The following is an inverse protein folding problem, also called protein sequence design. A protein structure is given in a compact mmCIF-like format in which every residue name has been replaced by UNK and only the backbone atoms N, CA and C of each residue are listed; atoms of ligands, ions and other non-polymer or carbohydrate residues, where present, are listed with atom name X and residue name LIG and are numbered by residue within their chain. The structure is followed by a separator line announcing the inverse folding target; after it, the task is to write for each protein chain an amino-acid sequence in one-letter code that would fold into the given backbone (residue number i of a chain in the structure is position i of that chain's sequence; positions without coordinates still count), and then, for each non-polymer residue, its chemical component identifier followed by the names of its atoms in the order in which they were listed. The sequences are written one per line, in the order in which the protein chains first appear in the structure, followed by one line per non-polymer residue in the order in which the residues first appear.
data_IF_155301319495
#
_entry.id   IF_155301319495
#
_cell.length_a   1.000
_cell.length_b   1.000
_cell.length_c   1.000
_cell.angle_alpha   90.00
_cell.angle_beta   90.00
_cell.angle_gamma   90.00
#
_symmetry.space_group_name_H-M   'P 1'
#
loop_
_entity.id
_entity.type
_entity.pdbx_description
1 polymer ?
#
# COMPACT_ATOMS: atom_id res chain seq x y z
N UNK A 1 29.48 -14.77 -7.89
CA UNK A 1 28.25 -14.53 -8.09
C UNK A 1 26.76 -14.52 -7.50
N UNK A 2 26.02 -13.65 -6.17
CA UNK A 2 25.26 -13.96 -5.26
C UNK A 2 23.98 -13.46 -6.50
N UNK A 3 23.33 -15.06 -6.80
CA UNK A 3 21.62 -14.79 -7.69
C UNK A 3 21.22 -14.25 -6.63
N UNK A 4 20.66 -12.82 -6.61
CA UNK A 4 20.00 -12.40 -6.06
C UNK A 4 17.91 -12.24 -5.99
N UNK A 5 17.90 -13.00 -6.61
CA UNK A 5 16.34 -13.36 -7.29
C UNK A 5 15.32 -13.29 -5.55
N UNK A 6 14.16 -12.66 -5.72
CA UNK A 6 13.62 -12.59 -4.64
C UNK A 6 12.31 -12.79 -5.31
N UNK A 7 11.66 -13.72 -4.63
CA UNK A 7 10.36 -14.83 -5.46
C UNK A 7 9.24 -13.07 -4.78
N UNK A 8 8.53 -12.83 -5.56
CA UNK A 8 7.26 -11.86 -5.36
C UNK A 8 6.24 -12.28 -4.06
N UNK A 9 5.93 -13.81 -3.88
CA UNK A 9 5.55 -13.79 -2.68
C UNK A 9 6.41 -13.82 -1.08
N UNK A 10 7.68 -13.37 -1.37
CA UNK A 10 8.82 -13.62 -0.44
C UNK A 10 9.09 -12.21 -0.23
N UNK A 11 8.79 -11.29 -0.62
CA UNK A 11 9.03 -9.78 -0.68
C UNK A 11 8.43 -9.29 -0.20
N UNK A 12 8.62 -8.15 0.71
CA UNK A 12 7.71 -6.98 2.35
C UNK A 12 7.56 -6.20 1.65
N UNK A 13 6.95 -4.95 1.75
CA UNK A 13 6.67 -3.92 1.52
C UNK A 13 8.07 -2.66 2.10
N UNK A 14 8.76 -3.29 3.18
CA UNK A 14 9.78 -2.79 3.42
C UNK A 14 11.11 -2.93 2.49
N UNK A 15 11.18 -4.05 2.45
CA UNK A 15 12.38 -5.05 1.18
C UNK A 15 11.92 -4.07 -0.09
N UNK A 16 10.77 -3.83 -0.47
CA UNK A 16 10.46 -2.69 -1.99
C UNK A 16 11.12 -1.18 -1.76
N UNK A 17 10.87 -0.63 -0.78
CA UNK A 17 11.63 0.41 0.04
C UNK A 17 12.75 0.55 0.31
N UNK A 18 13.54 -0.46 0.83
CA UNK A 18 15.21 -0.21 1.09
C UNK A 18 16.03 -0.70 0.10
N UNK A 19 14.99 -2.31 -0.96
CA UNK A 19 16.05 -2.72 -1.86
C UNK A 19 16.50 -2.10 -3.68
N UNK A 20 14.86 -1.07 -3.22
CA UNK A 20 14.64 -0.84 -4.91
C UNK A 20 13.91 0.74 -4.42
N UNK A 21 13.81 1.17 -3.82
CA UNK A 21 13.77 2.55 -3.15
C UNK A 21 12.66 2.66 -3.72
N UNK A 22 11.87 2.18 -3.82
CA UNK A 22 10.28 2.55 -4.10
C UNK A 22 9.56 3.22 -2.78
N UNK A 23 8.69 4.29 -3.05
CA UNK A 23 8.00 4.93 -2.00
C UNK A 23 7.00 4.73 -2.27
N UNK A 24 5.71 4.79 -1.16
CA UNK A 24 4.35 4.79 -1.17
C UNK A 24 3.91 5.78 -1.72
N UNK A 25 3.27 5.76 -2.72
CA UNK A 25 2.08 7.12 -3.17
C UNK A 25 0.82 7.24 -2.92
N UNK A 26 0.20 8.72 -1.91
CA UNK A 26 -1.51 8.60 -1.82
C UNK A 26 -1.66 9.27 -2.15
N UNK A 27 -1.13 9.67 -3.38
CA UNK A 27 -2.09 11.01 -4.44
C UNK A 27 -3.05 10.56 -4.86
N UNK A 28 -4.06 11.01 -5.02
CA UNK A 28 -5.26 10.43 -5.14
C UNK A 28 -5.25 10.84 -6.77
N UNK A 29 -4.65 11.16 -7.63
CA UNK A 29 -4.33 11.45 -9.28
C UNK A 29 -4.11 10.22 -9.51
N UNK A 30 -3.51 8.84 -8.94
CA UNK A 30 -3.20 7.99 -9.44
C UNK A 30 -3.95 7.02 -9.68
N UNK A 31 -4.00 6.25 -10.17
CA UNK A 31 -5.08 5.55 -10.81
C UNK A 31 -6.76 6.10 -10.91
N UNK A 32 -6.67 6.90 -11.80
CA UNK A 32 -8.00 7.77 -11.53
C UNK A 32 -9.41 6.82 -12.05
N UNK A 33 -8.86 5.97 -13.13
CA UNK A 33 -9.64 4.43 -13.68
C UNK A 33 -10.24 3.83 -12.89
N UNK A 34 -9.56 3.25 -11.53
CA UNK A 34 -10.11 3.05 -10.72
C UNK A 34 -11.47 3.63 -9.57
N UNK A 35 -11.52 5.19 -9.61
CA UNK A 35 -11.87 5.82 -8.65
C UNK A 35 -13.05 5.98 -9.67
N UNK A 36 -13.38 6.11 -10.83
CA UNK A 36 -14.55 6.69 -11.88
C UNK A 36 -15.75 5.80 -11.58
N UNK A 37 -15.70 4.64 -10.84
CA UNK A 37 -16.78 3.54 -11.12
C UNK A 37 -17.25 3.08 -8.92
N UNK A 38 -16.32 4.16 -8.40
CA UNK A 38 -16.52 3.70 -7.01
C UNK A 38 -18.16 4.25 -6.06
N UNK A 39 -18.13 3.41 -5.40
CA UNK A 39 -19.77 3.83 -4.86
C UNK A 39 -19.56 4.80 -4.10
N UNK A 40 -20.62 5.84 -4.24
CA UNK A 40 -20.96 7.34 -3.56
C UNK A 40 -20.93 6.78 -2.02
N UNK A 41 -19.65 7.54 -0.98
CA UNK A 41 -19.67 7.12 0.32
C UNK A 41 -20.09 8.54 1.17
N UNK A 42 -20.53 8.55 2.25
CA UNK A 42 -20.52 9.79 2.93
C UNK A 42 -18.92 10.16 3.45
N UNK A 43 -18.46 11.43 3.94
CA UNK A 43 -17.86 11.90 4.71
C UNK A 43 -16.69 10.88 5.69
N UNK A 44 -18.42 10.42 6.39
CA UNK A 44 -17.93 10.02 7.67
C UNK A 44 -17.16 8.22 7.75
N UNK A 45 -17.68 7.87 6.45
CA UNK A 45 -17.35 6.24 5.50
C UNK A 45 -16.24 6.70 5.17
N UNK A 46 -16.16 7.65 4.25
CA UNK A 46 -14.39 7.68 3.37
C UNK A 46 -13.37 7.92 4.99
N UNK A 47 -13.77 8.89 6.36
CA UNK A 47 -12.91 8.85 7.06
C UNK A 47 -12.72 7.45 7.67
N UNK A 48 -13.39 6.79 8.14
CA UNK A 48 -13.38 5.54 8.85
C UNK A 48 -12.21 4.31 7.84
N UNK A 49 -12.94 4.77 6.36
CA UNK A 49 -11.88 3.91 5.52
C UNK A 49 -10.44 4.18 5.58
N UNK A 50 -10.32 5.65 5.81
CA UNK A 50 -9.16 6.11 5.42
C UNK A 50 -8.08 5.49 6.93
N UNK A 51 -8.89 5.64 8.21
CA UNK A 51 -8.35 4.61 9.05
C UNK A 51 -8.20 3.58 9.29
N UNK A 52 -8.78 2.38 8.43
CA UNK A 52 -8.80 0.88 8.47
C UNK A 52 -7.67 0.79 7.13
N UNK A 53 -7.44 1.82 6.33
CA UNK A 53 -6.34 1.83 5.15
C UNK A 53 -4.71 1.62 6.03
N UNK A 54 -4.56 2.82 7.08
CA UNK A 54 -3.94 3.28 7.60
C UNK A 54 -3.42 1.98 8.54
N UNK A 55 -4.04 1.77 9.18
CA UNK A 55 -3.99 0.29 9.71
C UNK A 55 -3.17 -0.43 9.57
N UNK A 56 -4.31 -1.03 8.30
CA UNK A 56 -3.48 -2.22 7.16
C UNK A 56 -2.22 -2.13 6.72
N UNK A 57 -2.31 -0.84 6.56
CA UNK A 57 -0.93 -0.49 5.73
C UNK A 57 0.24 -0.75 6.94
N UNK A 58 0.18 -0.43 7.92
CA UNK A 58 1.06 -0.15 9.05
C UNK A 58 1.18 -1.42 9.37
N UNK A 59 -0.27 -2.54 9.15
CA UNK A 59 1.10 -4.31 9.83
C UNK A 59 1.32 -4.84 8.75
N UNK A 60 0.90 -4.43 7.55
CA UNK A 60 1.71 -5.08 6.02
C UNK A 60 3.05 -4.49 6.22
N UNK A 61 3.81 -3.39 6.16
CA UNK A 61 5.08 -3.08 6.20
C UNK A 61 5.67 -3.69 6.95
N UNK A 62 5.35 -3.47 8.45
CA UNK A 62 6.16 -4.02 10.05
C UNK A 62 5.39 -5.48 10.53
N UNK A 63 5.24 -7.05 9.90
CA UNK A 63 4.39 -7.72 10.65
C UNK A 63 5.26 -8.10 11.62
N UNK A 64 4.65 -8.35 12.67
CA UNK A 64 5.32 -8.67 13.77
C UNK A 64 5.92 -7.80 14.96
N UNK A 65 5.15 -6.47 14.79
CA UNK A 65 5.63 -5.33 16.69
C UNK A 65 3.77 -6.04 16.92
#
# INVERSE_FOLDING_TARGET
MTNNIIYAKDITLYDLEKKFHLHLNEDERFFHEWQTDSPVITAEEKKFLDLVRAGYMNLIKYPGM
#
